data_IF_368092276294
#
_entry.id   IF_368092276294
#
_cell.length_a   1.000
_cell.length_b   1.000
_cell.length_c   1.000
_cell.angle_alpha   90.00
_cell.angle_beta   90.00
_cell.angle_gamma   90.00
#
_symmetry.space_group_name_H-M   'P 1'
#
loop_
_entity.id
_entity.type
_entity.pdbx_description
1 polymer ?
#
# COMPACT_ATOMS: atom_id res chain seq x y z
N UNK A 1 -37.01 2.53 -1.05
CA UNK A 1 -36.20 1.57 -1.82
C UNK A 1 -35.28 1.04 -0.59
N UNK A 2 -35.17 -0.31 -0.48
CA UNK A 2 -34.25 -0.84 0.82
C UNK A 2 -33.27 -0.25 0.29
N UNK A 3 -32.31 0.24 1.57
CA UNK A 3 -30.98 0.52 1.42
C UNK A 3 -29.85 -0.43 0.74
N UNK A 4 -29.24 -0.82 0.03
CA UNK A 4 -27.93 -1.51 -0.57
C UNK A 4 -27.41 -1.95 0.61
N UNK A 5 -27.18 -3.54 1.00
CA UNK A 5 -26.68 -3.62 1.82
C UNK A 5 -25.03 -3.11 1.82
N UNK A 6 -24.02 -3.73 3.07
CA UNK A 6 -22.87 -3.11 2.63
C UNK A 6 -21.95 -3.75 1.75
N UNK A 7 -21.37 -2.98 0.80
CA UNK A 7 -20.18 -3.38 -0.26
C UNK A 7 -19.02 -4.23 0.07
N UNK A 8 -18.56 -5.20 -0.77
CA UNK A 8 -17.30 -6.42 -0.50
C UNK A 8 -16.40 -4.96 0.46
N UNK A 9 -16.12 -4.01 -0.62
CA UNK A 9 -15.12 -2.43 -0.16
C UNK A 9 -15.25 -2.58 1.39
N UNK A 10 -16.63 -2.37 1.79
CA UNK A 10 -17.21 -1.73 3.22
C UNK A 10 -16.72 -2.37 4.16
N UNK A 11 -17.09 -4.36 3.59
CA UNK A 11 -16.56 -5.57 4.48
C UNK A 11 -15.20 -5.51 4.97
N UNK A 12 -14.54 -5.65 3.82
CA UNK A 12 -12.95 -5.64 3.66
C UNK A 12 -12.00 -4.63 4.50
N UNK A 13 -13.05 -3.82 4.11
CA UNK A 13 -11.87 -2.51 5.43
C UNK A 13 -12.54 -2.84 7.19
N UNK A 14 -13.66 -3.19 7.11
CA UNK A 14 -13.68 -3.67 8.38
C UNK A 14 -13.47 -4.40 9.29
N UNK A 15 -12.72 -5.71 8.28
CA UNK A 15 -12.07 -6.90 8.60
C UNK A 15 -10.54 -6.92 8.79
N UNK A 16 -10.10 -5.66 8.75
CA UNK A 16 -8.90 -5.76 8.84
C UNK A 16 -8.17 -5.71 9.97
N UNK A 17 -8.63 -5.30 11.08
CA UNK A 17 -8.37 -5.58 13.01
C UNK A 17 -8.17 -7.39 12.95
N UNK A 18 -8.94 -7.66 12.45
CA UNK A 18 -9.16 -9.42 12.70
C UNK A 18 -8.30 -10.35 11.87
N UNK A 19 -7.96 -10.05 10.39
CA UNK A 19 -7.26 -10.56 9.58
C UNK A 19 -5.99 -10.01 10.34
N UNK A 20 -5.75 -9.40 10.59
CA UNK A 20 -4.03 -8.33 10.84
C UNK A 20 -3.77 -9.27 12.25
N UNK A 21 -4.80 -9.14 13.59
CA UNK A 21 -4.39 -10.06 14.52
C UNK A 21 -3.97 -11.92 14.22
N UNK A 22 -5.13 -12.21 13.43
CA UNK A 22 -4.55 -13.57 12.88
C UNK A 22 -3.44 -13.85 12.25
N UNK A 23 -3.21 -12.63 11.11
CA UNK A 23 -1.55 -12.93 10.84
C UNK A 23 -0.85 -12.72 12.04
N UNK A 24 -0.85 -12.59 12.70
CA UNK A 24 0.29 -12.37 13.86
C UNK A 24 0.42 -13.28 15.16
N UNK A 25 -0.47 -13.77 14.92
CA UNK A 25 -1.17 -15.02 16.06
C UNK A 25 -0.82 -16.35 15.44
N UNK A 26 -0.83 -16.84 13.74
CA UNK A 26 -0.55 -18.03 13.11
C UNK A 26 0.83 -18.70 12.89
N UNK A 27 0.75 -19.56 13.72
CA UNK A 27 2.02 -20.52 13.80
C UNK A 27 2.35 -20.41 12.09
N UNK A 28 1.53 -20.67 11.21
CA UNK A 28 2.21 -21.36 9.95
C UNK A 28 2.77 -20.15 9.49
N UNK A 29 2.35 -19.04 9.47
CA UNK A 29 2.77 -17.73 8.93
C UNK A 29 3.96 -17.52 9.66
N UNK A 30 3.85 -17.10 10.71
CA UNK A 30 5.65 -17.06 11.31
C UNK A 30 6.37 -18.10 11.50
N UNK A 31 6.24 -19.42 10.36
CA UNK A 31 7.28 -20.48 10.00
C UNK A 31 7.75 -20.03 8.77
N UNK A 32 6.49 -19.47 7.63
CA UNK A 32 6.69 -18.96 6.40
C UNK A 32 7.61 -17.38 6.45
N UNK A 33 7.71 -16.44 7.14
CA UNK A 33 8.54 -15.47 7.34
C UNK A 33 9.95 -15.85 8.02
N UNK A 34 9.99 -16.36 9.12
CA UNK A 34 11.35 -17.30 9.35
C UNK A 34 11.86 -18.00 8.04
N UNK A 35 11.25 -18.85 7.50
CA UNK A 35 12.19 -19.51 6.09
C UNK A 35 12.44 -18.27 4.85
N UNK A 36 11.60 -17.04 5.23
CA UNK A 36 12.09 -16.14 4.21
C UNK A 36 13.12 -15.35 5.34
N UNK A 37 13.00 -15.23 6.32
CA UNK A 37 13.76 -14.05 6.80
C UNK A 37 15.74 -15.09 6.66
N UNK A 38 15.27 -16.63 6.64
CA UNK A 38 17.03 -17.28 6.38
C UNK A 38 17.48 -17.16 4.72
N UNK A 39 15.94 -16.85 3.64
CA UNK A 39 16.77 -17.08 2.49
C UNK A 39 17.25 -15.77 2.10
N UNK A 40 16.62 -14.50 2.82
CA UNK A 40 16.90 -13.15 2.66
C UNK A 40 18.09 -12.73 3.35
N UNK A 41 18.60 -13.25 4.70
CA UNK A 41 19.49 -12.93 5.40
C UNK A 41 21.23 -13.62 4.52
N UNK A 42 21.15 -14.50 3.38
CA UNK A 42 22.13 -15.19 2.43
C UNK A 42 22.49 -13.71 1.40
N UNK A 43 21.33 -13.15 1.32
CA UNK A 43 21.64 -12.53 -0.02
C UNK A 43 21.79 -10.38 0.38
N UNK A 44 22.60 -9.89 -0.76
CA UNK A 44 23.66 -9.08 -0.50
C UNK A 44 22.64 -7.75 -1.10
N UNK A 45 21.65 -8.17 -2.15
CA UNK A 45 20.80 -7.21 -2.46
C UNK A 45 19.12 -7.77 -2.30
N UNK A 46 18.38 -6.68 -2.17
CA UNK A 46 17.09 -7.03 -2.19
C UNK A 46 15.81 -6.52 -3.24
N UNK A 47 15.67 -7.13 -3.92
CA UNK A 47 14.63 -6.01 -5.25
C UNK A 47 13.43 -6.65 -4.76
N UNK A 48 12.09 -5.56 -4.30
CA UNK A 48 11.23 -5.45 -3.66
C UNK A 48 9.94 -5.28 -5.06
N UNK A 49 9.22 -6.24 -5.47
CA UNK A 49 8.46 -5.98 -6.79
C UNK A 49 7.38 -5.86 -7.03
N UNK A 50 6.58 -4.99 -7.33
CA UNK A 50 4.79 -4.99 -7.17
C UNK A 50 4.50 -4.27 -8.38
N UNK A 51 3.12 -4.29 -8.32
CA UNK A 51 2.59 -3.28 -9.06
C UNK A 51 1.51 -2.30 -8.61
N UNK A 52 1.12 -1.18 -8.90
CA UNK A 52 -0.21 -0.05 -8.00
C UNK A 52 0.12 -0.46 -6.38
N UNK A 53 -1.54 -1.06 -5.93
CA UNK A 53 -0.97 -1.04 -4.42
C UNK A 53 0.39 -1.88 -4.10
N UNK A 54 0.68 -2.90 -4.94
CA UNK A 54 1.39 -3.92 -3.96
C UNK A 54 2.81 -3.18 -4.52
N UNK A 55 3.30 -2.22 -5.69
CA UNK A 55 4.23 -1.19 -5.35
C UNK A 55 4.56 -0.45 -4.24
N UNK A 56 3.11 -0.10 -3.70
CA UNK A 56 3.20 1.03 -2.44
C UNK A 56 3.78 -0.10 -1.08
N UNK A 57 3.19 -1.39 -1.14
CA UNK A 57 3.66 -2.52 0.14
C UNK A 57 5.08 -2.81 -0.37
N UNK A 58 5.42 -3.06 -1.48
CA UNK A 58 6.89 -3.03 -1.72
C UNK A 58 8.14 -2.04 -1.84
N UNK A 59 7.13 -0.58 -1.54
CA UNK A 59 8.25 0.87 -1.34
C UNK A 59 8.22 0.63 0.74
N UNK A 60 7.27 0.29 1.03
CA UNK A 60 7.51 0.37 2.44
C UNK A 60 8.12 -0.97 2.99
N UNK A 61 8.01 -2.20 2.74
CA UNK A 61 8.72 -3.13 2.59
C UNK A 61 10.62 -3.11 2.61
N UNK A 62 10.86 -1.87 1.59
CA UNK A 62 12.21 -1.76 1.20
C UNK A 62 12.39 -0.86 2.13
N UNK A 63 12.24 0.32 2.79
CA UNK A 63 12.09 1.26 3.90
C UNK A 63 12.47 -0.05 5.26
N UNK A 64 11.71 -0.55 5.47
CA UNK A 64 11.86 -1.50 6.38
C UNK A 64 12.96 -2.49 6.17
N UNK A 65 13.41 -2.92 5.15
CA UNK A 65 14.43 -3.69 4.94
C UNK A 65 15.47 -3.54 5.22
N UNK A 66 15.66 -1.71 4.66
CA UNK A 66 16.86 -1.07 4.85
C UNK A 66 16.99 -0.37 6.46
N UNK A 67 16.00 -0.38 7.14
CA UNK A 67 16.32 -0.24 8.42
C UNK A 67 17.00 -1.43 9.41
N UNK A 68 17.27 -2.49 8.86
CA UNK A 68 18.02 -3.86 9.29
C UNK A 68 19.30 -3.74 8.68
N UNK A 69 19.59 -2.74 7.68
CA UNK A 69 20.80 -2.66 7.06
C UNK A 69 20.98 -3.43 5.71
N UNK A 70 19.91 -3.60 5.19
CA UNK A 70 20.00 -4.19 3.90
C UNK A 70 19.55 -3.18 2.54
N UNK A 71 20.53 -3.29 1.74
CA UNK A 71 20.40 -3.09 0.57
C UNK A 71 19.31 -3.09 -0.44
N UNK A 72 17.90 -2.57 0.11
CA UNK A 72 16.23 -3.07 -0.50
C UNK A 72 16.00 -1.87 -1.29
N UNK A 73 15.44 -2.67 -2.30
CA UNK A 73 15.12 -1.59 -3.59
C UNK A 73 13.64 -1.93 -3.95
N UNK A 74 12.89 -0.76 -3.73
CA UNK A 74 11.39 -1.05 -4.85
C UNK A 74 11.44 -0.82 -6.38
N UNK A 75 10.56 -1.62 -7.13
CA UNK A 75 10.72 -1.40 -8.72
C UNK A 75 9.33 -2.09 -9.09
N UNK A 76 8.65 -1.64 -10.24
CA UNK A 76 7.68 -1.96 -10.76
C UNK A 76 7.87 -3.11 -11.53
N UNK A 77 7.24 -3.88 -10.94
CA UNK A 77 7.14 -5.07 -11.91
C UNK A 77 7.46 -5.35 -13.95
N UNK A 78 7.25 -4.35 -14.47
CA UNK A 78 7.33 -4.35 -15.33
C UNK A 78 8.72 -3.69 -15.91
N UNK A 79 9.05 -2.91 -14.88
CA UNK A 79 10.50 -2.13 -15.12
C UNK A 79 11.24 -3.30 -15.13
N UNK A 80 11.11 -3.95 -13.42
CA UNK A 80 12.02 -5.19 -13.66
C UNK A 80 12.28 -6.34 -14.58
N UNK A 81 11.50 -6.57 -15.60
CA UNK A 81 11.26 -7.64 -16.51
C UNK A 81 11.28 -6.75 -17.67
N UNK A 82 11.52 -5.90 -17.90
CA UNK A 82 11.60 -4.84 -19.20
C UNK A 82 13.39 -4.48 -19.26
N UNK A 83 13.09 -3.74 -17.77
CA UNK A 83 14.29 -2.47 -17.67
C UNK A 83 15.16 -3.78 -16.28
N UNK A 84 15.31 -4.90 -16.66
CA UNK A 84 16.06 -5.36 -15.52
C UNK A 84 17.03 -4.69 -15.03
N UNK A 85 17.65 -4.53 -13.37
CA UNK A 85 18.43 -4.19 -13.32
C UNK A 85 19.65 -5.20 -13.19
N UNK A 86 21.11 -5.13 -13.09
CA UNK A 86 21.96 -5.97 -13.24
C UNK A 86 21.75 -7.20 -11.90
N UNK A 87 20.95 -8.20 -11.98
CA UNK A 87 20.85 -9.12 -10.93
C UNK A 87 21.94 -10.15 -11.39
N UNK A 88 22.22 -10.83 -9.55
CA UNK A 88 23.25 -11.88 -9.82
C UNK A 88 22.85 -13.05 -8.91
N UNK A 89 23.44 -13.64 -8.62
CA UNK A 89 23.63 -15.08 -7.22
C UNK A 89 23.04 -14.53 -6.32
N UNK A 90 23.85 -13.53 -5.56
CA UNK A 90 23.46 -12.67 -4.21
C UNK A 90 22.77 -11.91 -3.99
N UNK A 91 21.41 -11.79 -5.13
CA UNK A 91 20.45 -11.06 -5.15
C UNK A 91 19.50 -11.89 -4.54
N UNK A 92 18.38 -11.02 -3.80
CA UNK A 92 17.14 -11.76 -3.43
C UNK A 92 16.08 -10.87 -3.94
N UNK A 93 14.72 -11.25 -4.40
CA UNK A 93 13.41 -11.39 -4.86
C UNK A 93 12.54 -11.08 -3.71
N UNK A 94 11.51 -9.63 -3.48
CA UNK A 94 10.23 -10.34 -2.75
C UNK A 94 9.05 -9.54 -3.57
N UNK A 95 8.22 -10.63 -4.24
CA UNK A 95 7.42 -10.28 -5.25
C UNK A 95 6.14 -10.16 -4.72
N UNK A 96 5.13 -8.87 -4.94
CA UNK A 96 4.13 -8.78 -3.95
C UNK A 96 2.82 -8.88 -5.25
N UNK A 97 2.22 -9.76 -4.75
CA UNK A 97 0.58 -9.84 -6.08
C UNK A 97 -0.22 -10.70 -5.56
N UNK A 98 -1.23 -9.95 -4.81
CA UNK A 98 -2.25 -10.64 -4.15
C UNK A 98 -3.18 -11.86 -4.43
N UNK A 99 -3.57 -10.82 -6.04
CA UNK A 99 -4.47 -12.49 -6.47
C UNK A 99 -3.45 -13.65 -6.85
N UNK A 100 -2.02 -13.32 -6.96
CA UNK A 100 -1.20 -14.24 -7.80
C UNK A 100 -1.06 -14.29 -9.46
N UNK A 101 -1.66 -13.56 -10.00
CA UNK A 101 -2.45 -13.90 -11.49
C UNK A 101 -1.89 -12.44 -12.15
N UNK A 102 -1.26 -11.83 -11.76
CA UNK A 102 -0.89 -10.34 -12.15
C UNK A 102 0.14 -10.81 -13.54
N UNK A 103 0.43 -10.38 -14.20
CA UNK A 103 1.07 -11.09 -15.65
C UNK A 103 3.04 -10.91 -15.32
N UNK A 104 3.24 -9.50 -14.94
CA UNK A 104 4.58 -9.14 -14.43
C UNK A 104 4.45 -9.56 -13.05
N UNK A 105 4.40 -9.65 -12.36
CA UNK A 105 4.81 -10.15 -11.39
C UNK A 105 5.46 -11.93 -11.61
N UNK A 106 4.15 -12.39 -12.25
CA UNK A 106 4.78 -13.80 -12.41
C UNK A 106 5.96 -13.41 -13.44
N UNK A 107 5.80 -12.86 -14.11
CA UNK A 107 7.04 -13.00 -15.19
C UNK A 107 8.41 -12.77 -14.62
N UNK A 108 8.36 -11.27 -13.11
CA UNK A 108 9.46 -11.19 -12.21
C UNK A 108 9.97 -12.68 -11.68
N UNK A 109 9.02 -13.30 -11.47
CA UNK A 109 9.09 -14.47 -10.26
C UNK A 109 9.66 -15.43 -11.61
N UNK A 110 9.00 -15.68 -12.91
CA UNK A 110 10.46 -16.52 -13.82
C UNK A 110 11.46 -16.32 -13.81
N UNK A 111 11.46 -15.02 -14.15
CA UNK A 111 13.17 -14.41 -14.25
C UNK A 111 13.64 -14.43 -13.63
N UNK A 112 13.38 -14.57 -12.02
CA UNK A 112 14.28 -14.46 -10.53
C UNK A 112 14.61 -15.98 -11.13
N UNK A 113 13.19 -17.01 -10.78
CA UNK A 113 13.76 -18.37 -10.57
C UNK A 113 14.97 -18.91 -11.53
N UNK A 114 14.76 -18.14 -13.24
CA UNK A 114 15.92 -18.65 -13.97
C UNK A 114 17.08 -18.21 -13.59
N UNK A 115 17.04 -16.94 -13.25
CA UNK A 115 18.60 -16.16 -12.62
C UNK A 115 18.78 -17.05 -11.35
N UNK A 116 18.40 -17.69 -10.73
CA UNK A 116 18.78 -18.33 -9.71
C UNK A 116 18.98 -17.64 -8.25
N UNK A 117 17.95 -16.61 -8.52
CA UNK A 117 17.66 -15.64 -7.19
C UNK A 117 16.49 -16.37 -6.00
N UNK A 118 17.35 -15.58 -4.69
CA UNK A 118 16.31 -16.25 -3.63
C UNK A 118 15.01 -15.47 -4.19
N UNK A 119 14.03 -16.43 -3.82
CA UNK A 119 12.75 -15.61 -4.19
C UNK A 119 11.67 -15.91 -2.97
N UNK A 120 11.08 -15.17 -2.68
CA UNK A 120 9.98 -15.10 -1.48
C UNK A 120 8.37 -14.11 -2.55
N UNK A 121 7.50 -14.95 -1.99
CA UNK A 121 6.68 -14.05 -2.55
C UNK A 121 5.61 -13.67 -1.38
N UNK A 122 4.74 -12.63 -1.61
CA UNK A 122 3.61 -12.29 -0.53
C UNK A 122 2.43 -12.27 -1.80
N UNK A 123 1.41 -13.21 -1.02
CA UNK A 123 0.31 -13.24 -1.69
C UNK A 123 -0.84 -13.82 -1.22
N UNK A 124 -1.83 -13.95 -1.33
CA UNK A 124 -3.28 -14.62 -0.80
C UNK A 124 -3.08 -15.69 -0.65
N UNK A 125 -3.65 -16.43 0.28
CA UNK A 125 -3.51 -17.45 0.91
C UNK A 125 -4.47 -18.99 0.05
N UNK A 126 -3.84 -20.21 -0.12
CA UNK A 126 -3.88 -21.03 -0.75
C UNK A 126 -3.68 -20.87 -2.52
N UNK A 127 -2.01 -20.51 -2.62
CA UNK A 127 -1.95 -20.53 -3.69
C UNK A 127 -0.77 -21.63 -3.49
N UNK A 128 -0.38 -22.14 -2.69
CA UNK A 128 0.16 -23.55 -2.57
C UNK A 128 1.72 -23.69 -2.66
N UNK A 129 2.42 -22.25 -2.65
CA UNK A 129 3.85 -22.47 -3.48
C UNK A 129 4.65 -22.04 -2.50
N UNK A 130 6.11 -22.99 -2.12
CA UNK A 130 6.87 -23.11 -1.17
C UNK A 130 7.74 -21.90 -0.92
N UNK A 131 7.85 -21.11 -1.97
CA UNK A 131 8.37 -19.55 -1.67
C UNK A 131 7.84 -18.54 -1.14
N UNK A 132 6.60 -18.86 -0.82
CA UNK A 132 5.44 -17.88 -0.33
C UNK A 132 5.22 -17.04 1.22
N UNK A 133 5.26 -16.08 1.59
CA UNK A 133 4.14 -15.58 2.90
C UNK A 133 2.52 -15.42 2.31
N UNK A 134 2.17 -16.56 3.01
CA UNK A 134 0.15 -15.96 2.72
C UNK A 134 0.29 -15.26 3.51
N UNK A 135 -1.17 -14.45 3.01
CA UNK A 135 -1.71 -12.90 3.75
C UNK A 135 -3.47 -13.45 4.35
N UNK A 136 -4.13 -12.75 3.50
CA UNK A 136 -5.45 -12.92 3.59
C UNK A 136 -6.19 -13.83 1.89
N UNK A 137 -7.26 -13.94 2.24
CA UNK A 137 -8.01 -15.15 1.31
C UNK A 137 -8.04 -13.64 0.10
N UNK A 138 -8.44 -14.36 -1.04
CA UNK A 138 -8.68 -13.35 -2.48
C UNK A 138 -9.61 -12.36 -2.12
N UNK A 139 -9.53 -11.09 -1.99
CA UNK A 139 -10.51 -10.38 -1.98
C UNK A 139 -11.14 -10.59 -2.94
N UNK A 140 -12.51 -9.50 -2.58
CA UNK A 140 -14.12 -9.86 -3.68
C UNK A 140 -14.23 -8.55 -4.16
N UNK A 141 -14.01 -7.47 -4.22
CA UNK A 141 -13.72 -6.02 -4.38
C UNK A 141 -12.52 -5.69 -5.32
N UNK A 142 -12.81 -5.07 -6.35
CA UNK A 142 -11.62 -4.67 -7.68
C UNK A 142 -10.62 -3.43 -6.32
N UNK A 143 -11.38 -2.80 -5.40
CA UNK A 143 -10.65 -1.71 -4.66
C UNK A 143 -9.90 -2.69 -3.56
N UNK A 144 -8.54 -3.08 -3.64
CA UNK A 144 -7.92 -3.87 -2.41
C UNK A 144 -7.43 -2.83 -1.33
N UNK A 145 -7.85 -3.59 -0.20
CA UNK A 145 -7.63 -3.07 0.76
C UNK A 145 -6.91 -3.98 1.60
N UNK A 146 -7.53 -5.02 2.49
CA UNK A 146 -6.86 -5.45 3.53
C UNK A 146 -5.80 -6.42 3.11
N UNK A 147 -5.66 -6.53 1.37
CA UNK A 147 -4.81 -7.46 1.06
C UNK A 147 -3.28 -6.72 0.99
N UNK A 148 -3.67 -5.23 0.97
CA UNK A 148 -2.49 -4.17 1.58
C UNK A 148 -2.29 -4.63 2.84
N UNK A 149 -2.59 -4.13 3.36
CA UNK A 149 -2.43 -3.83 5.22
C UNK A 149 -2.24 -5.05 5.59
N UNK A 150 -2.37 -6.10 4.89
CA UNK A 150 -1.46 -7.24 5.29
C UNK A 150 0.13 -7.33 4.85
N UNK A 151 -0.10 -6.90 3.39
CA UNK A 151 1.23 -7.01 3.01
C UNK A 151 2.21 -6.81 3.80
N UNK A 152 1.40 -5.19 3.95
CA UNK A 152 2.64 -4.25 4.90
C UNK A 152 3.18 -5.00 6.24
N UNK A 153 1.55 -5.50 7.02
CA UNK A 153 1.92 -6.04 8.27
C UNK A 153 3.19 -7.29 8.37
N UNK A 154 3.04 -8.05 7.30
CA UNK A 154 3.81 -8.92 7.37
C UNK A 154 5.31 -8.93 6.59
N UNK A 155 5.55 -8.02 5.80
CA UNK A 155 6.73 -7.40 5.53
C UNK A 155 7.25 -6.49 7.23
N UNK A 156 6.75 -6.01 8.08
CA UNK A 156 6.92 -5.43 9.32
C UNK A 156 7.44 -6.96 9.92
N UNK A 157 6.75 -8.26 10.06
CA UNK A 157 6.98 -9.08 11.04
C UNK A 157 8.17 -9.67 10.21
N UNK A 158 8.71 -9.69 9.12
CA UNK A 158 9.73 -10.27 8.29
C UNK A 158 11.18 -9.07 8.73
N UNK A 159 10.59 -8.26 8.69
CA UNK A 159 12.00 -7.23 9.25
C UNK A 159 12.23 -7.49 10.62
N UNK A 160 10.92 -7.66 11.27
CA UNK A 160 11.67 -7.73 12.83
C UNK A 160 12.18 -9.25 13.45
N UNK A 161 11.58 -10.11 12.13
CA UNK A 161 12.35 -11.05 12.54
C UNK A 161 13.59 -11.26 12.09
N UNK A 162 14.11 -10.41 11.13
CA UNK A 162 15.54 -9.98 10.48
C UNK A 162 16.14 -9.25 11.35
N UNK A 163 15.56 -8.51 12.49
CA UNK A 163 16.53 -7.99 13.66
C UNK A 163 16.28 -6.39 13.66
N UNK A 164 15.18 -5.76 13.16
CA UNK A 164 14.59 -4.29 13.13
C UNK A 164 14.32 -4.13 14.37
N UNK A 165 15.46 -3.26 14.96
CA UNK A 165 15.31 -2.06 16.64
C UNK A 165 14.00 -1.71 16.36
N UNK A 166 13.85 -1.14 15.33
CA UNK A 166 12.60 0.06 15.28
C UNK A 166 11.34 -0.74 14.96
N UNK A 167 10.81 -2.14 14.55
CA UNK A 167 9.65 -2.51 14.80
C UNK A 167 10.09 -3.97 15.50
N UNK A 168 9.46 -4.26 16.46
CA UNK A 168 9.10 -4.92 17.80
C UNK A 168 8.23 -5.82 17.94
N UNK A 169 7.82 -6.75 18.16
CA UNK A 169 6.38 -7.85 18.21
C UNK A 169 5.47 -6.83 19.35
N UNK A 170 5.97 -5.83 20.03
CA UNK A 170 5.08 -5.32 20.91
C UNK A 170 4.23 -4.37 20.07
N UNK A 171 5.17 -3.59 19.16
CA UNK A 171 4.69 -2.47 18.41
C UNK A 171 4.02 -3.03 17.05
N UNK A 172 4.36 -4.36 16.34
CA UNK A 172 3.29 -4.97 15.41
C UNK A 172 2.02 -5.60 15.89
N UNK A 173 1.84 -5.66 17.56
CA UNK A 173 0.84 -6.47 18.31
C UNK A 173 -0.10 -5.07 18.46
N UNK A 174 0.12 -3.87 18.51
CA UNK A 174 -0.42 -2.77 18.81
C UNK A 174 -1.20 -2.34 17.09
N UNK A 175 -0.56 -2.50 16.23
CA UNK A 175 -1.24 -2.31 14.89
C UNK A 175 -2.75 -2.37 15.00
N UNK A 176 -3.27 -3.69 15.15
CA UNK A 176 -4.62 -3.96 14.68
C UNK A 176 -5.81 -3.30 16.03
N UNK A 177 -5.45 -2.82 17.23
CA UNK A 177 -5.72 -1.80 17.31
C UNK A 177 -5.91 -0.18 17.14
N UNK A 178 -4.78 -0.06 16.72
CA UNK A 178 -4.48 1.20 15.98
C UNK A 178 -5.51 1.68 14.69
N UNK A 179 -5.78 0.37 13.84
CA UNK A 179 -6.59 0.03 12.64
C UNK A 179 -8.23 0.29 13.04
N UNK A 180 -8.69 -0.53 14.24
CA UNK A 180 -9.67 -0.19 14.78
C UNK A 180 -10.08 1.29 15.18
N UNK A 181 -9.30 1.83 15.74
CA UNK A 181 -9.48 3.28 16.25
C UNK A 181 -9.50 4.24 14.91
N UNK A 182 -8.49 3.82 14.10
CA UNK A 182 -8.78 4.42 12.39
C UNK A 182 -9.90 4.03 12.11
N UNK A 183 -10.57 3.15 12.39
CA UNK A 183 -11.95 3.00 11.82
C UNK A 183 -13.41 3.49 12.81
N UNK A 184 -13.04 3.89 14.23
CA UNK A 184 -13.85 4.12 14.90
C UNK A 184 -13.58 5.32 14.68
N UNK A 185 -12.82 6.30 13.87
CA UNK A 185 -12.72 8.02 14.49
C UNK A 185 -11.88 8.06 12.99
N UNK A 186 -12.18 8.05 11.43
CA UNK A 186 -11.64 8.43 10.47
C UNK A 186 -10.51 9.26 10.40
N UNK A 187 -11.63 10.66 10.96
CA UNK A 187 -11.12 12.02 10.83
C UNK A 187 -12.02 12.28 9.39
N UNK A 188 -12.21 11.73 8.47
CA UNK A 188 -12.18 12.06 6.95
C UNK A 188 -13.78 12.79 6.61
N UNK A 189 -14.73 12.89 7.67
CA UNK A 189 -15.88 13.41 7.33
C UNK A 189 -15.86 14.77 7.18
N UNK A 190 -15.05 15.83 7.21
CA UNK A 190 -14.68 17.14 6.78
C UNK A 190 -14.18 17.58 5.19
N UNK A 191 -13.78 15.99 4.63
CA UNK A 191 -13.00 16.14 3.65
C UNK A 191 -14.23 16.11 2.09
N UNK A 192 -14.51 17.44 1.69
CA UNK A 192 -15.74 17.77 0.26
C UNK A 192 -14.90 16.72 -0.80
N UNK A 193 -15.79 16.38 -1.11
CA UNK A 193 -15.24 16.04 -3.28
C UNK A 193 -15.32 17.25 -3.79
N UNK A 194 -14.12 17.54 -4.11
CA UNK A 194 -13.54 18.49 -4.94
C UNK A 194 -14.45 18.73 -5.84
N UNK A 195 -14.45 20.23 -6.49
CA UNK A 195 -14.42 20.39 -7.85
C UNK A 195 -14.27 19.86 -8.93
N UNK A 196 -12.78 19.76 -8.83
CA UNK A 196 -12.06 19.37 -9.70
C UNK A 196 -10.89 18.36 -9.44
N UNK A 197 -9.92 18.22 -8.25
CA UNK A 197 -9.05 17.16 -7.49
C UNK A 197 -8.89 17.10 -6.38
N UNK A 198 -8.58 15.72 -5.75
CA UNK A 198 -8.06 15.80 -4.66
C UNK A 198 -6.87 15.71 -4.63
N UNK A 199 -5.62 16.46 -3.57
CA UNK A 199 -4.00 15.89 -3.71
C UNK A 199 -3.77 15.56 -1.98
N UNK A 200 -3.49 14.84 -2.09
CA UNK A 200 -3.20 13.56 -0.73
C UNK A 200 -1.33 13.89 -0.85
N UNK A 201 -1.04 14.62 0.21
CA UNK A 201 0.29 14.56 0.37
C UNK A 201 1.10 14.36 2.00
N UNK A 202 2.20 13.56 1.75
CA UNK A 202 2.66 13.11 3.07
C UNK A 202 4.42 13.32 2.79
N UNK A 203 4.70 13.49 3.98
CA UNK A 203 6.49 13.21 3.69
C UNK A 203 7.27 12.03 4.21
N UNK A 204 7.90 11.67 4.10
CA UNK A 204 8.55 10.10 4.06
C UNK A 204 8.01 9.14 3.97
N UNK A 205 7.86 8.26 4.90
CA UNK A 205 6.64 7.32 4.69
C UNK A 205 5.19 7.40 4.53
N UNK A 206 4.79 8.78 5.04
CA UNK A 206 3.59 9.19 4.63
C UNK A 206 3.20 9.15 3.11
N UNK A 207 4.18 9.66 2.13
CA UNK A 207 4.62 9.50 0.57
C UNK A 207 3.41 8.58 -0.34
N UNK A 208 4.49 7.18 0.53
CA UNK A 208 3.65 6.32 0.08
C UNK A 208 2.19 5.84 0.40
N UNK A 209 1.76 6.36 1.60
CA UNK A 209 0.60 6.37 1.85
C UNK A 209 -0.44 7.50 0.78
N UNK A 210 0.44 8.33 0.58
CA UNK A 210 -0.26 9.28 0.02
C UNK A 210 -0.87 8.81 -1.35
N UNK A 211 -0.18 8.46 -2.12
CA UNK A 211 0.04 7.51 -3.01
C UNK A 211 -1.21 6.22 -3.69
N UNK A 212 -1.06 5.40 -2.13
CA UNK A 212 -2.11 4.48 -1.94
C UNK A 212 -3.52 4.94 -1.66
N UNK A 213 -3.67 6.21 -1.01
CA UNK A 213 -4.53 6.58 -0.63
C UNK A 213 -5.55 6.87 -1.71
N UNK A 214 -5.07 8.23 -2.70
CA UNK A 214 -5.19 8.54 -3.85
C UNK A 214 -5.53 7.10 -4.75
N UNK A 215 -5.04 6.25 -5.10
CA UNK A 215 -5.41 5.23 -5.86
C UNK A 215 -6.88 4.66 -5.49
N UNK A 216 -6.82 4.48 -3.90
CA UNK A 216 -8.20 3.75 -3.87
C UNK A 216 -9.30 5.16 -3.90
N UNK A 217 -8.59 6.29 -3.84
CA UNK A 217 -10.14 7.27 -3.60
C UNK A 217 -10.64 7.59 -5.69
N UNK A 218 -9.38 7.38 -6.53
CA UNK A 218 -9.80 6.83 -7.80
C UNK A 218 -10.32 5.21 -8.29
N UNK A 219 -9.86 4.18 -7.98
CA UNK A 219 -10.78 3.34 -7.60
C UNK A 219 -12.02 2.95 -7.42
N UNK A 220 -12.36 3.81 -6.14
CA UNK A 220 -13.68 3.11 -5.47
C UNK A 220 -14.68 4.46 -5.74
N UNK A 221 -14.64 5.56 -5.98
CA UNK A 221 -14.74 6.74 -6.37
C UNK A 221 -15.31 7.77 -7.55
N UNK A 222 -14.05 6.92 -8.43
CA UNK A 222 -13.76 7.74 -9.47
C UNK A 222 -13.64 9.33 -9.50
N UNK A 223 -12.97 10.07 -8.39
CA UNK A 223 -12.80 10.81 -8.01
C UNK A 223 -11.34 11.19 -8.41
N UNK A 224 -11.16 12.26 -9.45
CA UNK A 224 -9.59 12.80 -9.55
C UNK A 224 -8.71 12.99 -8.03
N UNK A 225 -7.54 11.75 -8.08
CA UNK A 225 -7.14 11.67 -6.95
C UNK A 225 -5.30 11.64 -7.00
N UNK A 226 -4.81 12.45 -6.81
CA UNK A 226 -3.49 12.39 -6.83
C UNK A 226 -2.44 12.40 -5.26
N UNK A 227 -1.88 11.32 -5.17
CA UNK A 227 -0.67 11.46 -4.00
C UNK A 227 0.58 11.75 -4.24
N UNK A 228 1.49 12.55 -3.39
CA UNK A 228 2.39 13.27 -3.70
C UNK A 228 3.45 12.92 -2.54
N UNK A 229 4.37 13.10 -2.67
CA UNK A 229 5.83 12.98 -1.72
C UNK A 229 5.91 15.07 -1.33
N UNK A 230 5.69 15.68 -0.39
CA UNK A 230 5.95 16.74 -0.04
C UNK A 230 6.53 17.63 -0.79
N UNK A 231 8.19 17.22 -0.66
CA UNK A 231 8.56 17.80 -1.28
C UNK A 231 9.31 18.04 -2.59
N UNK A 232 8.22 16.69 -3.97
CA UNK A 232 8.10 16.57 -4.82
C UNK A 232 7.00 17.38 -5.31
N UNK A 233 6.17 17.59 -4.59
CA UNK A 233 4.58 18.36 -4.19
C UNK A 233 5.05 19.71 -4.71
N UNK A 234 6.23 20.21 -4.11
CA UNK A 234 6.61 21.85 -3.95
C UNK A 234 7.04 21.90 -5.59
N UNK A 235 7.88 20.99 -6.14
CA UNK A 235 8.88 20.97 -7.39
C UNK A 235 7.72 20.58 -8.56
N UNK A 236 6.34 22.08 -8.36
CA UNK A 236 6.01 22.20 -10.01
C UNK A 236 4.77 21.30 -9.38
N UNK A 237 4.18 20.34 -8.74
CA UNK A 237 2.90 19.81 -8.69
C UNK A 237 2.30 20.60 -7.89
N UNK A 238 2.36 21.55 -7.02
CA UNK A 238 1.49 22.42 -6.43
C UNK A 238 1.19 23.84 -7.76
N UNK A 239 1.92 24.09 -8.22
CA UNK A 239 1.40 24.91 -9.53
C UNK A 239 0.01 25.60 -10.08
N UNK A 240 -0.55 23.88 -10.68
CA UNK A 240 -2.06 24.37 -11.08
C UNK A 240 -2.85 24.48 -9.99
N UNK A 241 -2.76 24.16 -8.61
CA UNK A 241 -3.83 23.57 -7.49
C UNK A 241 -4.73 25.40 -7.49
N UNK A 242 -5.33 25.40 -7.13
CA UNK A 242 -6.49 26.20 -6.70
C UNK A 242 -7.90 26.16 -5.78
N UNK A 243 -8.57 27.02 -6.02
CA UNK A 243 -9.36 26.84 -4.87
C UNK A 243 -10.84 25.87 -4.80
N UNK A 244 -10.32 24.95 -6.76
CA UNK A 244 -11.70 24.02 -6.75
C UNK A 244 -10.84 22.65 -6.16
N UNK A 245 -10.03 22.38 -5.88
CA UNK A 245 -9.40 21.59 -5.84
C UNK A 245 -9.21 21.19 -3.98
N UNK A 246 -8.61 20.57 -3.06
CA UNK A 246 -8.57 19.79 -2.04
C UNK A 246 -7.58 19.40 -1.85
N UNK A 247 -6.94 19.78 -0.62
CA UNK A 247 -5.29 18.96 -0.17
C UNK A 247 -6.18 18.27 1.01
N UNK A 248 -5.52 16.81 1.31
CA UNK A 248 -5.48 16.29 2.37
C UNK A 248 -4.30 15.88 2.78
N UNK A 249 -4.10 16.52 3.84
CA UNK A 249 -2.57 16.21 4.90
C UNK A 249 -2.25 15.19 5.60
N UNK A 250 -1.57 14.10 5.08
CA UNK A 250 -0.72 13.09 6.11
C UNK A 250 -0.19 13.67 7.05
N UNK A 251 -0.01 13.52 8.10
CA UNK A 251 0.54 14.10 9.36
C UNK A 251 1.06 13.06 10.37
N UNK A 252 2.03 13.03 11.04
CA UNK A 252 2.89 12.12 11.68
C UNK A 252 3.50 12.89 13.01
N UNK A 253 3.86 12.09 13.86
CA UNK A 253 4.65 12.59 14.93
C UNK A 253 5.91 12.87 15.13
N UNK A 254 6.96 12.50 13.92
CA UNK A 254 7.90 12.69 13.43
C UNK A 254 7.91 13.63 12.04
N UNK A 255 6.77 14.02 11.92
CA UNK A 255 6.96 15.56 10.59
C UNK A 255 8.11 16.11 11.04
N UNK A 256 8.77 17.21 10.40
CA UNK A 256 10.30 18.17 10.18
C UNK A 256 9.25 19.04 9.85
N UNK A 257 7.29 19.33 9.60
CA UNK A 257 6.81 20.62 9.83
C UNK A 257 6.31 20.55 7.61
N UNK A 258 7.10 20.03 6.92
CA UNK A 258 7.06 20.51 5.68
C UNK A 258 5.34 20.32 5.35
N UNK A 259 4.78 19.15 5.62
CA UNK A 259 3.56 19.37 5.34
C UNK A 259 2.49 20.13 6.04
N UNK A 260 3.03 20.15 6.98
CA UNK A 260 2.45 21.10 7.88
C UNK A 260 2.24 22.87 7.53
N UNK A 261 3.66 23.07 6.65
CA UNK A 261 3.80 24.15 6.16
C UNK A 261 3.20 24.00 4.43
N UNK A 262 3.32 23.73 4.27
CA UNK A 262 2.35 23.25 2.84
C UNK A 262 0.76 23.42 3.05
N UNK A 263 0.08 23.11 3.78
CA UNK A 263 -1.35 22.98 4.49
C UNK A 263 -1.64 24.44 4.66
N UNK A 264 -0.51 25.42 5.44
CA UNK A 264 -0.85 26.63 5.56
C UNK A 264 -0.72 27.43 4.44
N UNK A 265 0.29 27.48 3.39
CA UNK A 265 0.30 28.00 2.24
C UNK A 265 -0.65 28.09 1.42
N UNK A 266 -1.39 26.60 1.02
CA UNK A 266 -2.26 26.15 0.64
C UNK A 266 -4.11 27.20 0.93
N UNK A 267 -3.87 27.21 2.88
CA UNK A 267 -5.00 27.77 3.14
C UNK A 267 -4.98 29.44 2.69
N UNK A 268 -3.56 29.74 2.64
CA UNK A 268 -3.59 30.96 2.37
C UNK A 268 -3.95 31.60 1.16
N UNK A 269 -4.35 30.90 -0.06
CA UNK A 269 -4.47 30.94 -1.32
C UNK A 269 -6.01 30.53 -1.55
N UNK A 270 -6.53 30.39 -0.45
CA UNK A 270 -7.64 29.66 -0.21
C UNK A 270 -8.30 28.84 -0.69
N UNK A 271 -7.20 27.44 -1.03
CA UNK A 271 -7.69 25.93 -1.12
C UNK A 271 -7.56 25.09 0.42
N UNK A 272 -8.86 24.26 -0.22
CA UNK A 272 -9.51 23.63 0.72
C UNK A 272 -8.60 22.72 1.67
N UNK A 273 -8.20 22.74 3.22
CA UNK A 273 -7.55 21.87 3.26
C UNK A 273 -7.75 20.78 4.47
N UNK A 274 -7.68 19.05 4.46
CA UNK A 274 -8.05 18.58 5.53
C UNK A 274 -6.73 18.04 6.12
N UNK A 275 -6.38 17.67 7.64
CA UNK A 275 -5.16 17.26 7.85
C UNK A 275 -5.72 16.08 8.50
N UNK A 276 -4.98 14.99 7.94
CA UNK A 276 -5.70 13.66 8.96
C UNK A 276 -4.05 13.50 9.45
N UNK A 277 -4.24 13.10 10.81
CA UNK A 277 -3.26 12.87 11.95
C UNK A 277 -3.07 11.49 12.26
N UNK A 278 -2.28 10.91 12.20
CA UNK A 278 -1.76 9.73 13.41
C UNK A 278 -1.11 9.51 14.61
N UNK A 279 -1.99 9.50 15.96
CA UNK A 279 -0.88 9.76 17.17
C UNK A 279 0.24 8.93 17.21
N UNK A 280 1.12 9.52 17.64
CA UNK A 280 2.67 8.65 18.59
C UNK A 280 2.17 7.28 18.42
N UNK A 281 1.83 6.46 18.64
CA UNK A 281 1.58 5.45 19.22
C UNK A 281 2.44 4.01 18.33
N UNK A 282 2.54 4.32 16.97
CA UNK A 282 3.23 3.44 16.51
C UNK A 282 4.53 3.51 15.71
N UNK A 283 5.38 3.39 15.39
CA UNK A 283 6.68 3.94 15.09
C UNK A 283 6.18 4.50 13.65
N UNK A 284 6.61 5.46 12.70
CA UNK A 284 6.31 6.08 11.55
C UNK A 284 5.94 5.01 10.24
N UNK A 285 6.90 3.93 10.26
CA UNK A 285 6.26 3.03 8.85
C UNK A 285 5.27 2.46 9.50
N UNK A 286 4.72 1.80 10.56
CA UNK A 286 4.21 0.93 10.76
C UNK A 286 2.36 2.28 10.86
N UNK A 287 2.47 3.58 11.06
CA UNK A 287 1.60 4.23 11.10
C UNK A 287 1.06 4.29 10.13
N UNK A 288 1.58 3.83 8.66
CA UNK A 288 1.35 4.17 7.40
C UNK A 288 -0.52 2.84 7.57
N UNK A 289 -0.17 1.91 8.42
CA UNK A 289 -1.32 0.84 8.10
C UNK A 289 -2.72 2.12 8.90
N UNK A 290 -2.57 2.15 9.82
CA UNK A 290 -3.69 2.96 9.91
C UNK A 290 -4.00 4.37 9.00
N UNK A 291 -2.92 4.87 8.67
CA UNK A 291 -3.36 5.93 7.51
C UNK A 291 -4.20 5.75 6.83
N UNK A 292 -3.48 4.47 6.40
CA UNK A 292 -4.03 3.82 4.73
C UNK A 292 -5.66 3.51 5.41
N UNK A 293 -6.19 2.86 6.09
CA UNK A 293 -7.05 2.87 6.35
C UNK A 293 -8.08 3.63 6.37
N UNK A 294 -7.56 5.37 7.22
CA UNK A 294 -8.53 6.14 7.13
C UNK A 294 -8.76 6.87 5.97
N UNK A 295 -7.46 6.57 4.63
CA UNK A 295 -7.89 6.82 3.16
C UNK A 295 -8.74 5.99 2.88
N UNK A 296 -8.98 4.65 3.16
CA UNK A 296 -9.74 4.31 2.29
C UNK A 296 -11.52 4.11 2.82
N UNK A 297 -11.27 4.79 3.83
CA UNK A 297 -12.60 4.71 4.65
C UNK A 297 -13.49 6.60 3.76
N UNK A 298 -12.48 7.22 3.36
CA UNK A 298 -12.63 8.03 2.53
C UNK A 298 -12.98 8.20 1.17
N UNK A 299 -12.40 6.97 0.50
CA UNK A 299 -12.62 6.31 -0.85
C UNK A 299 -14.13 5.69 -1.10
N UNK A 300 -14.70 4.87 0.59
CA UNK A 300 -16.04 4.45 0.31
C UNK A 300 -16.78 5.37 0.57
N UNK A 301 -16.24 6.41 1.46
CA UNK A 301 -17.53 7.64 1.60
C UNK A 301 -17.53 8.31 0.33
N UNK A 302 -17.18 8.49 -0.58
CA UNK A 302 -16.76 9.30 -1.75
C UNK A 302 -17.36 8.46 -2.99
N UNK A 303 -17.57 7.25 -2.82
CA UNK A 303 -18.01 6.31 -3.61
C UNK A 303 -19.48 6.08 -3.34
N UNK A 304 -20.07 6.00 -1.71
CA UNK A 304 -21.19 6.69 -1.45
C UNK A 304 -22.14 7.41 -1.86
N UNK A 305 -21.45 8.82 -1.37
CA UNK A 305 -21.90 10.07 -2.14
C UNK A 305 -22.06 10.13 -3.64
N UNK A 306 -21.17 9.77 -4.80
CA UNK A 306 -21.19 9.86 -5.87
C UNK A 306 -21.87 8.69 -6.47
N UNK A 307 -22.46 7.70 -5.79
CA UNK A 307 -23.87 6.69 -6.31
C UNK A 307 -22.21 5.54 -7.02
N UNK A 308 -21.48 5.26 -6.49
CA UNK A 308 -20.38 4.80 -7.58
C UNK A 308 -20.10 3.23 -6.85
N UNK A 309 -20.23 2.02 -7.75
CA UNK A 309 -19.96 0.96 -7.31
C UNK A 309 -18.40 0.78 -7.15
N UNK A 310 -17.99 0.92 -5.74
CA UNK A 310 -16.40 0.44 -5.58
C UNK A 310 -16.24 -1.30 -5.70
N UNK A 311 -16.96 -1.65 -5.76
CA UNK A 311 -16.04 -3.05 -5.89
C UNK A 311 -16.29 -3.54 -7.33
N UNK A 312 -16.11 -2.74 -8.53
CA UNK A 312 -16.40 -3.22 -10.02
C UNK A 312 -15.31 -2.03 -10.01
N UNK A 313 -14.11 -1.86 -10.65
CA UNK A 313 -12.75 -0.71 -10.42
C UNK A 313 -13.21 -0.58 -12.18
N UNK A 314 -12.66 -1.74 -12.52
CA UNK A 314 -12.27 -1.68 -14.35
C UNK A 314 -13.23 -2.35 -15.24
N UNK A 315 -13.67 -1.14 -15.91
CA UNK A 315 -15.07 -0.95 -16.64
C UNK A 315 -14.94 -0.34 -17.89
N UNK A 316 -16.21 -0.78 -19.16
CA UNK A 316 -15.82 -0.53 -20.28
C UNK A 316 -14.69 -0.83 -21.20
N UNK A 317 -14.01 -0.11 -21.99
CA UNK A 317 -12.87 -0.32 -23.26
C UNK A 317 -11.45 -0.60 -22.08
N UNK A 318 -11.57 -0.18 -20.54
CA UNK A 318 -10.55 -0.50 -19.74
C UNK A 318 -10.57 -2.01 -19.23
N UNK A 319 -11.66 -2.67 -19.34
CA UNK A 319 -11.99 -4.50 -19.06
C UNK A 319 -11.38 -5.28 -20.52
N UNK A 320 -10.92 -4.84 -21.23
CA UNK A 320 -10.52 -5.97 -22.41
C UNK A 320 -9.87 -6.86 -22.24
N UNK A 321 -10.04 -7.64 -22.15
CA UNK A 321 -8.93 -9.18 -21.81
C UNK A 321 -7.64 -9.06 -22.99
N UNK A 322 -7.83 -8.17 -24.07
CA UNK A 322 -6.95 -7.96 -24.84
C UNK A 322 -5.42 -6.82 -24.47
N UNK A 323 -6.16 -5.69 -23.99
CA UNK A 323 -5.86 -4.76 -23.31
C UNK A 323 -4.82 -5.24 -22.10
N UNK A 324 -5.12 -6.26 -21.14
CA UNK A 324 -4.52 -6.71 -19.71
C UNK A 324 -3.59 -8.21 -20.22
N UNK A 325 -4.19 -8.73 -21.61
CA UNK A 325 -3.00 -9.54 -22.17
C UNK A 325 -1.56 -8.66 -22.80
N UNK A 326 -1.99 -8.00 -23.23
CA UNK A 326 -0.80 -6.97 -23.67
C UNK A 326 0.72 -6.84 -22.64
N UNK A 327 1.98 -7.30 -22.96
CA UNK A 327 3.09 -7.38 -22.46
C UNK A 327 2.90 -8.49 -21.58
N UNK A 328 2.37 -9.24 -21.50
CA UNK A 328 2.74 -10.87 -21.01
C UNK A 328 4.14 -10.94 -21.34
N UNK A 329 4.89 -11.31 -21.25
CA UNK A 329 6.14 -11.95 -22.29
C UNK A 329 5.83 -13.07 -23.00
N UNK A 330 5.56 -13.17 -23.98
CA UNK A 330 5.15 -14.36 -24.76
C UNK A 330 6.63 -15.07 -24.54
N UNK A 331 6.12 -16.27 -24.15
CA UNK A 331 7.06 -17.72 -24.01
C UNK A 331 8.51 -17.94 -25.64
#
# INVERSE_FOLDING_TARGET
>A
MAQPGPTQLSQQIRSQPEELERLLVSGAIKQQIHAAAEALHRVRRIWLVGTGTSQHAAHLGAAMLQDVGRSAHAVSSMQFVKNAPIVGPHDGVVIFTHTGETSYALAARALAFTAGLQTVMISREGLGMNDMIETVPKETSETYTVSYTSAVLVMGMLASEMGADTITPDMLAAVPEAVRDAIAAPGTEGVPIPARSLQIVGAGHAAVTAREGALKVREASRVLAEGYDAEFFLHGSAVPINADDHIVSLLQSDEDGLVAGISAAAETEGIGVTRLYEPAVLPSILAQIPLTVRSQLLAERFATERGENPDTVIVGAWDSKELWSIGYPKA
#
